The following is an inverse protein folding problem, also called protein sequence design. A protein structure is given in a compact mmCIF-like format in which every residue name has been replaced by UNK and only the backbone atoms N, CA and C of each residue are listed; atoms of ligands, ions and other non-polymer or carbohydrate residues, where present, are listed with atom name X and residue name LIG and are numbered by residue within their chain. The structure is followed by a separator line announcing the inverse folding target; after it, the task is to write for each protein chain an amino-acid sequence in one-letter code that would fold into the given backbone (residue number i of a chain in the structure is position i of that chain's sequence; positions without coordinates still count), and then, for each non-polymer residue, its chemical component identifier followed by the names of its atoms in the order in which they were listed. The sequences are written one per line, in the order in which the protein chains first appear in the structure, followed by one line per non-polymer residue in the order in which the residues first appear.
data_IF_318266600579
#
_entry.id   IF_318266600579
#
_cell.length_a   1.000
_cell.length_b   1.000
_cell.length_c   1.000
_cell.angle_alpha   90.00
_cell.angle_beta   90.00
_cell.angle_gamma   90.00
#
_symmetry.space_group_name_H-M   'P 1'
#
loop_
_entity.id
_entity.type
_entity.pdbx_description
1 polymer ?
#
# COMPACT_ATOMS: atom_id res chain seq x y z
N UNK A 1 29.14 50.38 -11.00
CA UNK A 1 28.32 49.58 -11.94
C UNK A 1 26.81 48.92 -12.33
N UNK A 2 26.39 49.20 -12.98
CA UNK A 2 24.95 48.85 -12.97
C UNK A 2 25.11 47.05 -12.96
N UNK A 3 24.36 46.53 -11.83
CA UNK A 3 24.21 45.02 -11.73
C UNK A 3 23.24 44.58 -12.79
N UNK A 4 23.41 44.40 -14.25
CA UNK A 4 22.82 43.96 -15.10
C UNK A 4 22.02 42.64 -14.83
N UNK A 5 20.67 43.21 -14.89
CA UNK A 5 19.53 41.80 -14.56
C UNK A 5 19.71 41.36 -15.87
N UNK A 6 20.17 39.54 -15.61
CA UNK A 6 20.19 38.87 -17.24
C UNK A 6 19.21 37.58 -17.03
N UNK A 7 18.81 37.24 -18.42
CA UNK A 7 17.98 35.99 -18.09
C UNK A 7 19.17 34.77 -18.70
N UNK A 8 19.42 34.34 -17.67
CA UNK A 8 20.88 33.17 -17.33
C UNK A 8 21.29 32.07 -18.46
N UNK A 9 20.15 31.67 -18.97
CA UNK A 9 20.24 30.14 -19.47
C UNK A 9 19.69 29.95 -20.66
N UNK A 10 18.81 30.90 -21.29
CA UNK A 10 18.02 30.60 -22.70
C UNK A 10 16.82 29.95 -22.35
N UNK A 11 16.55 28.62 -21.60
CA UNK A 11 16.13 27.62 -21.43
C UNK A 11 14.95 27.76 -20.72
N UNK A 12 14.26 28.77 -21.07
CA UNK A 12 12.76 29.27 -20.89
C UNK A 12 12.02 28.69 -20.64
N UNK A 13 11.91 27.93 -21.85
CA UNK A 13 10.92 26.38 -21.79
C UNK A 13 10.86 25.27 -20.71
N UNK A 14 12.33 25.15 -20.50
CA UNK A 14 12.18 24.02 -19.39
C UNK A 14 11.99 24.82 -17.98
N UNK A 15 12.69 26.07 -18.04
CA UNK A 15 12.06 26.46 -16.58
C UNK A 15 11.11 26.47 -16.58
N UNK A 16 10.07 27.30 -17.12
CA UNK A 16 8.38 27.25 -17.23
C UNK A 16 7.81 25.84 -16.67
N UNK A 17 8.53 25.01 -17.59
CA UNK A 17 7.80 23.64 -17.14
C UNK A 17 7.94 23.13 -15.83
N UNK A 18 9.27 23.38 -15.28
CA UNK A 18 9.92 23.06 -14.12
C UNK A 18 9.07 23.78 -13.11
N UNK A 19 8.30 25.17 -13.54
CA UNK A 19 7.81 26.26 -12.49
C UNK A 19 9.40 26.48 -11.54
N UNK A 20 10.62 26.66 -11.87
CA UNK A 20 11.70 26.96 -11.22
C UNK A 20 12.86 26.73 -12.42
N UNK A 21 14.14 27.64 -12.01
CA UNK A 21 15.41 27.57 -12.52
C UNK A 21 16.21 26.03 -12.69
N UNK A 22 16.10 25.49 -13.80
CA UNK A 22 16.55 24.27 -13.93
C UNK A 22 18.36 23.83 -13.37
N UNK A 23 19.29 25.31 -13.44
CA UNK A 23 20.28 25.64 -13.24
C UNK A 23 20.69 26.20 -12.09
N UNK A 24 20.00 25.45 -11.08
CA UNK A 24 19.93 25.82 -9.43
C UNK A 24 21.67 25.50 -8.80
N UNK A 25 22.57 25.14 -9.71
CA UNK A 25 23.90 25.36 -9.19
C UNK A 25 25.03 26.36 -10.15
N UNK A 26 24.53 27.07 -10.96
CA UNK A 26 24.93 27.80 -11.46
C UNK A 26 25.46 29.16 -11.08
N UNK A 27 26.44 29.43 -10.95
CA UNK A 27 26.96 31.31 -10.31
C UNK A 27 26.25 31.89 -10.63
N UNK A 28 25.94 32.12 -11.79
CA UNK A 28 25.20 33.65 -12.54
C UNK A 28 23.52 33.27 -12.10
N UNK A 29 22.86 32.18 -11.45
CA UNK A 29 21.86 31.98 -11.07
C UNK A 29 21.21 32.60 -10.19
N UNK A 30 21.85 33.89 -9.12
CA UNK A 30 21.09 34.87 -8.19
C UNK A 30 20.62 35.91 -8.90
N UNK A 31 21.20 36.21 -10.47
CA UNK A 31 20.41 37.02 -10.76
C UNK A 31 20.01 37.37 -11.89
N UNK A 32 19.32 35.80 -12.16
CA UNK A 32 18.26 35.27 -13.21
C UNK A 32 17.09 36.16 -13.00
N UNK A 33 16.62 37.07 -13.84
CA UNK A 33 15.38 37.86 -14.09
C UNK A 33 14.21 37.04 -14.59
N UNK A 34 14.54 35.79 -15.26
CA UNK A 34 13.46 35.22 -15.43
C UNK A 34 12.93 34.45 -14.04
N UNK A 35 14.14 33.75 -13.61
CA UNK A 35 13.89 33.26 -12.22
C UNK A 35 13.16 33.96 -10.99
N UNK A 36 13.12 35.45 -10.98
CA UNK A 36 12.38 36.00 -10.06
C UNK A 36 11.07 36.48 -10.67
N UNK A 37 10.82 36.20 -11.86
CA UNK A 37 9.50 36.36 -12.25
C UNK A 37 8.75 34.49 -12.24
N UNK A 38 9.71 33.91 -12.31
CA UNK A 38 8.92 32.66 -12.04
C UNK A 38 8.19 32.22 -10.60
N UNK A 39 8.88 32.77 -9.30
CA UNK A 39 8.72 33.40 -8.17
C UNK A 39 8.17 33.82 -7.55
N UNK A 40 7.81 35.18 -8.62
CA UNK A 40 6.32 35.70 -8.98
C UNK A 40 5.27 35.81 -9.26
N UNK A 41 5.42 34.37 -9.93
CA UNK A 41 3.98 33.37 -10.29
C UNK A 41 3.71 33.84 -11.67
N UNK A 42 4.97 34.39 -12.33
CA UNK A 42 5.12 34.69 -13.74
C UNK A 42 5.62 34.22 -15.04
N UNK A 43 5.00 33.38 -15.44
CA UNK A 43 5.81 32.42 -16.61
C UNK A 43 5.30 32.79 -18.17
N UNK A 44 6.29 33.10 -18.77
CA UNK A 44 5.63 33.74 -20.10
C UNK A 44 5.67 32.33 -21.31
N UNK A 45 6.82 31.28 -21.07
CA UNK A 45 6.70 30.11 -21.87
C UNK A 45 6.12 29.15 -21.10
N UNK A 46 6.26 27.64 -22.13
CA UNK A 46 5.44 26.24 -22.26
C UNK A 46 4.22 26.32 -21.33
N UNK A 47 4.00 24.68 -21.19
CA UNK A 47 2.60 24.69 -20.85
C UNK A 47 2.07 25.15 -19.98
N UNK A 48 2.58 25.87 -18.80
CA UNK A 48 2.58 26.89 -17.55
C UNK A 48 1.98 27.92 -18.42
N UNK A 49 2.27 28.51 -19.23
CA UNK A 49 1.82 29.97 -19.15
C UNK A 49 0.68 30.72 -19.02
N UNK A 50 1.10 31.99 -17.89
CA UNK A 50 -0.46 32.36 -17.41
C UNK A 50 -0.10 34.33 -17.85
N UNK A 51 0.41 34.21 -18.83
CA UNK A 51 0.26 35.67 -19.26
C UNK A 51 -0.93 35.35 -20.29
N UNK A 52 -2.48 35.56 -20.10
CA UNK A 52 -3.29 35.52 -21.49
C UNK A 52 -3.44 37.11 -22.04
N UNK A 53 -3.17 38.24 -21.07
CA UNK A 53 -3.08 39.40 -21.57
C UNK A 53 -2.07 40.21 -21.71
N UNK A 54 -1.58 41.24 -22.79
CA UNK A 54 -0.70 42.08 -22.66
C UNK A 54 -0.41 42.69 -21.62
N UNK A 55 0.82 42.87 -20.95
CA UNK A 55 1.38 44.06 -19.41
C UNK A 55 1.40 45.05 -20.02
N UNK A 56 0.12 45.99 -19.80
CA UNK A 56 0.27 47.40 -20.33
C UNK A 56 0.84 48.10 -19.20
N UNK A 57 2.32 48.35 -20.09
CA UNK A 57 3.53 49.44 -19.18
C UNK A 57 3.89 48.30 -18.19
N UNK A 58 4.10 47.10 -18.19
CA UNK A 58 4.62 46.74 -16.98
C UNK A 58 4.10 46.18 -15.86
N UNK A 59 2.67 46.75 -16.04
CA UNK A 59 1.95 46.26 -14.20
C UNK A 59 0.80 45.51 -14.69
N UNK A 60 1.04 44.55 -13.90
CA UNK A 60 -0.07 43.55 -13.86
C UNK A 60 -1.71 44.16 -13.67
N UNK A 61 -2.71 43.40 -14.56
CA UNK A 61 -4.49 43.95 -14.40
C UNK A 61 -4.37 43.70 -12.68
N UNK A 62 -5.13 44.95 -12.58
CA UNK A 62 -6.33 44.63 -11.10
C UNK A 62 -7.03 43.64 -10.90
N UNK A 63 -6.31 42.81 -9.89
CA UNK A 63 -7.47 41.20 -9.82
C UNK A 63 -6.66 40.36 -10.14
N UNK A 64 -5.30 40.42 -10.78
CA UNK A 64 -4.25 39.58 -11.18
C UNK A 64 -3.94 38.14 -10.12
N UNK A 65 -4.39 37.27 -9.76
CA UNK A 65 -3.80 36.32 -8.96
C UNK A 65 -2.55 35.32 -9.26
N UNK A 66 -1.19 35.75 -9.08
CA UNK A 66 -0.07 35.01 -8.95
C UNK A 66 -0.30 33.60 -9.22
N UNK A 67 0.09 32.71 -10.49
CA UNK A 67 -0.26 31.25 -9.93
C UNK A 67 0.10 30.97 -9.13
N UNK A 68 -0.29 30.48 -7.62
CA UNK A 68 0.53 29.63 -6.82
C UNK A 68 0.77 29.04 -7.36
N UNK A 69 1.82 28.69 -6.78
CA UNK A 69 2.97 27.19 -7.01
C UNK A 69 1.96 25.94 -6.08
N UNK A 70 1.77 25.20 -6.91
CA UNK A 70 1.30 23.67 -6.05
C UNK A 70 1.98 24.07 -4.95
N UNK A 71 1.11 23.74 -3.90
CA UNK A 71 1.93 23.92 -2.08
C UNK A 71 2.34 22.38 -2.63
N UNK A 72 4.00 22.43 -1.93
CA UNK A 72 4.69 20.68 -1.91
C UNK A 72 3.14 20.08 -0.79
N UNK A 73 2.79 19.15 -1.18
CA UNK A 73 2.58 18.61 -0.15
C UNK A 73 2.21 18.49 1.20
N UNK A 74 2.42 19.10 1.76
CA UNK A 74 2.50 18.79 3.53
C UNK A 74 2.46 17.37 3.67
N UNK A 75 3.49 17.23 3.91
CA UNK A 75 3.88 15.27 4.31
C UNK A 75 2.67 15.10 5.45
N UNK A 76 1.93 14.17 5.08
CA UNK A 76 0.80 13.65 6.03
C UNK A 76 1.62 12.59 6.53
N UNK A 77 1.25 13.13 7.85
CA UNK A 77 1.94 11.62 9.14
C UNK A 77 1.54 10.46 8.20
N UNK A 78 2.71 9.63 8.23
CA UNK A 78 2.68 8.08 7.80
C UNK A 78 1.54 7.47 8.51
N UNK A 79 0.35 7.03 7.81
CA UNK A 79 -0.65 6.43 8.06
C UNK A 79 -0.20 4.96 8.68
N UNK A 80 -0.90 3.98 9.92
CA UNK A 80 -0.78 3.50 10.24
C UNK A 80 -0.48 1.93 9.24
N UNK A 81 0.27 1.43 9.54
CA UNK A 81 0.59 0.49 8.37
C UNK A 81 0.39 -1.13 9.32
N UNK A 82 -0.06 -2.16 9.39
CA UNK A 82 -0.15 -3.57 9.71
C UNK A 82 -0.08 -4.23 8.63
N UNK A 83 1.14 -5.44 8.49
CA UNK A 83 1.38 -6.25 7.55
C UNK A 83 1.29 -7.66 8.00
N UNK A 84 0.83 -8.84 7.47
CA UNK A 84 0.76 -10.41 8.16
C UNK A 84 1.36 -10.67 6.86
N UNK A 85 1.93 -11.97 6.75
CA UNK A 85 2.65 -12.83 5.27
C UNK A 85 2.23 -14.45 6.17
N UNK A 86 2.18 -14.56 4.88
CA UNK A 86 1.67 -15.87 4.42
C UNK A 86 3.19 -16.34 3.56
N UNK A 87 3.93 -17.38 3.86
CA UNK A 87 5.30 -18.17 3.50
C UNK A 87 5.63 -16.72 3.53
N UNK A 88 6.85 -16.18 1.93
CA UNK A 88 7.25 -14.98 1.85
C UNK A 88 6.58 -13.78 1.36
N UNK A 89 5.41 -14.09 1.19
CA UNK A 89 4.04 -13.03 0.71
C UNK A 89 3.50 -11.51 1.97
N UNK A 90 3.82 -11.15 1.82
CA UNK A 90 3.48 -9.69 2.42
C UNK A 90 1.69 -9.25 2.53
N UNK A 91 0.95 -9.54 3.13
CA UNK A 91 -0.74 -8.56 3.28
C UNK A 91 -1.10 -7.86 3.74
N UNK A 92 -1.55 -6.82 3.04
CA UNK A 92 -2.29 -5.62 4.17
C UNK A 92 -3.25 -5.78 4.71
N UNK A 93 -3.25 -5.36 6.23
CA UNK A 93 -4.54 -5.14 6.96
C UNK A 93 -5.08 -3.78 6.71
N UNK A 94 -6.56 -4.17 6.11
CA UNK A 94 -7.34 -2.69 5.74
C UNK A 94 -8.58 -2.47 6.89
N UNK A 95 -9.38 -1.37 6.87
CA UNK A 95 -10.40 -1.79 7.70
C UNK A 95 -11.47 -1.08 6.40
N UNK A 96 -12.55 -2.46 6.73
CA UNK A 96 -13.73 -1.78 5.85
C UNK A 96 -14.69 -0.77 5.82
N UNK A 97 -14.88 -0.38 5.03
CA UNK A 97 -16.11 0.43 5.21
C UNK A 97 -17.41 -0.07 4.59
N UNK A 98 -18.73 0.46 4.54
CA UNK A 98 -19.91 -0.11 4.41
C UNK A 98 -20.09 -0.18 3.25
N UNK A 99 -19.34 0.39 1.90
CA UNK A 99 -19.50 -0.02 0.28
C UNK A 99 -18.36 -0.90 0.08
N UNK A 100 -18.20 -1.94 0.87
CA UNK A 100 -16.96 -3.00 0.41
C UNK A 100 -15.33 -2.46 0.02
N UNK A 101 -15.12 -1.13 0.23
CA UNK A 101 -13.89 -0.41 -0.15
C UNK A 101 -13.10 -0.60 0.89
N UNK A 102 -11.67 -1.06 0.95
CA UNK A 102 -10.90 -0.74 2.02
C UNK A 102 -10.49 0.29 1.97
N UNK A 103 -9.82 0.81 3.58
CA UNK A 103 -9.06 1.86 3.76
C UNK A 103 -7.80 1.40 4.29
N UNK A 104 -6.89 2.40 4.47
CA UNK A 104 -5.83 2.35 5.17
C UNK A 104 -6.63 2.50 6.71
N UNK A 105 -5.87 1.82 8.07
CA UNK A 105 -6.03 1.96 9.13
C UNK A 105 -5.94 3.17 9.65
N UNK A 106 -6.85 3.62 10.72
CA UNK A 106 -6.92 4.89 11.61
C UNK A 106 -5.76 4.27 12.75
N UNK A 107 -5.37 5.05 13.46
CA UNK A 107 -4.40 4.84 14.40
C UNK A 107 -5.02 4.14 15.96
N UNK A 108 -6.82 4.29 15.81
CA UNK A 108 -7.36 3.20 17.02
C UNK A 108 -7.24 1.87 16.87
N UNK A 109 -7.99 1.90 15.71
CA UNK A 109 -7.97 0.32 14.75
C UNK A 109 -6.51 -0.12 14.61
N UNK A 110 -5.18 0.40 14.35
CA UNK A 110 -3.98 -0.36 14.35
C UNK A 110 -3.75 -0.49 15.38
N UNK A 111 -3.69 0.03 16.90
CA UNK A 111 -3.89 -0.41 17.80
C UNK A 111 -4.40 -1.41 18.24
N UNK A 112 -5.67 -1.88 18.11
CA UNK A 112 -6.66 -2.87 18.50
C UNK A 112 -6.34 -3.96 17.57
N UNK A 113 -5.81 -4.02 16.16
CA UNK A 113 -4.96 -4.83 15.73
C UNK A 113 -3.81 -5.82 16.81
N UNK A 114 -2.74 -4.73 17.03
CA UNK A 114 -1.61 -4.82 16.83
C UNK A 114 -1.72 -5.81 18.70
N UNK A 115 -2.41 -5.51 19.82
CA UNK A 115 -2.79 -5.62 20.91
C UNK A 115 -3.39 -7.15 20.82
N UNK A 116 -4.53 -7.18 19.97
CA UNK A 116 -5.17 -8.49 19.31
C UNK A 116 -4.32 -9.53 18.94
N UNK A 117 -3.49 -9.19 17.77
CA UNK A 117 -2.04 -9.98 17.03
C UNK A 117 -1.66 -10.73 18.37
N UNK A 118 -0.84 -9.78 19.00
CA UNK A 118 -0.08 -10.14 20.17
C UNK A 118 -0.30 -10.60 21.40
N UNK A 119 -1.82 -10.66 21.58
CA UNK A 119 -2.91 -11.80 22.45
C UNK A 119 -2.90 -13.23 22.23
N UNK A 120 -3.13 -12.92 20.50
CA UNK A 120 -3.57 -14.38 19.93
C UNK A 120 -1.98 -14.99 19.45
N UNK A 121 -0.70 -14.66 19.58
CA UNK A 121 0.72 -15.09 19.06
C UNK A 121 0.76 -14.93 17.86
N UNK A 122 0.25 -13.74 16.94
CA UNK A 122 -0.05 -13.40 15.74
C UNK A 122 1.12 -12.90 15.18
N UNK A 123 1.89 -13.17 14.26
CA UNK A 123 3.25 -12.26 13.53
C UNK A 123 2.72 -11.27 13.06
N UNK A 124 2.96 -9.81 12.90
CA UNK A 124 2.80 -9.12 12.11
C UNK A 124 3.94 -8.07 11.85
N UNK A 125 4.16 -7.34 10.94
CA UNK A 125 4.95 -6.51 10.50
C UNK A 125 4.31 -4.58 10.46
N UNK A 126 5.27 -3.48 10.90
CA UNK A 126 4.65 -2.60 10.87
C UNK A 126 5.15 -1.54 9.74
N UNK A 127 5.94 -1.98 9.11
CA UNK A 127 6.85 -1.79 7.71
C UNK A 127 7.14 -2.57 6.61
N UNK A 128 7.01 -2.40 5.50
CA UNK A 128 7.77 -3.77 4.12
C UNK A 128 8.82 -3.70 3.89
N UNK A 129 9.65 -2.46 4.74
CA UNK A 129 11.88 -2.73 4.48
C UNK A 129 12.42 -3.59 4.05
N UNK A 130 11.90 -4.78 4.51
CA UNK A 130 12.69 -6.06 4.39
C UNK A 130 11.81 -7.27 3.87
N UNK A 131 11.39 -7.19 2.34
CA UNK A 131 10.28 -8.36 2.08
C UNK A 131 11.89 -9.29 1.77
N UNK A 132 13.27 -9.57 1.90
CA UNK A 132 13.63 -10.20 1.36
C UNK A 132 13.83 -11.04 2.71
N UNK A 133 13.46 -11.13 3.64
CA UNK A 133 14.32 -11.42 4.75
C UNK A 133 12.88 -12.42 5.26
N UNK A 134 11.95 -12.48 4.57
CA UNK A 134 10.43 -13.22 4.40
C UNK A 134 11.14 -14.85 5.36
N UNK A 135 10.36 -15.31 6.26
CA UNK A 135 10.83 -17.00 6.46
C UNK A 135 9.37 -17.65 5.02
N UNK A 136 10.09 -18.79 4.75
CA UNK A 136 8.91 -19.69 4.02
C UNK A 136 9.67 -19.54 2.30
N UNK A 137 9.03 -20.08 1.76
CA UNK A 137 9.25 -20.53 0.17
C UNK A 137 8.14 -19.61 -0.66
N UNK A 138 8.42 -18.88 -1.88
CA UNK A 138 8.32 -18.65 -3.12
C UNK A 138 7.42 -19.54 -3.48
N UNK A 139 5.35 -19.51 -3.48
CA UNK A 139 4.64 -19.84 -4.14
C UNK A 139 4.24 -19.54 -5.11
N UNK A 140 4.65 -20.33 -6.13
CA UNK A 140 3.84 -19.29 -7.28
C UNK A 140 2.62 -20.60 -7.89
N UNK A 141 1.77 -19.77 -7.75
CA UNK A 141 0.24 -20.47 -7.84
C UNK A 141 -0.54 -20.60 -9.10
N UNK A 142 -0.09 -20.93 -10.06
CA UNK A 142 -1.78 -20.41 -10.62
C UNK A 142 -3.17 -20.52 -9.96
N UNK A 143 -3.76 -19.52 -10.01
CA UNK A 143 -5.04 -19.20 -9.62
C UNK A 143 -5.86 -17.45 -9.81
N UNK A 144 -6.74 -17.60 -9.87
CA UNK A 144 -7.31 -15.97 -9.92
C UNK A 144 -7.09 -15.62 -9.04
N UNK A 145 -7.06 -14.36 -9.02
CA UNK A 145 -6.37 -13.31 -7.87
C UNK A 145 -8.01 -12.03 -7.67
N UNK A 146 -8.98 -13.04 -7.29
CA UNK A 146 -10.00 -11.89 -7.23
C UNK A 146 -10.63 -12.73 -5.39
N UNK A 147 -9.72 -12.82 -4.65
CA UNK A 147 -10.58 -12.97 -3.17
C UNK A 147 -9.65 -11.84 -2.19
N UNK A 148 -10.44 -11.89 -1.10
CA UNK A 148 -10.27 -11.27 -0.08
C UNK A 148 -10.28 -11.70 1.25
N UNK A 149 -9.69 -11.97 2.44
CA UNK A 149 -10.20 -12.37 3.65
C UNK A 149 -10.71 -11.47 4.64
N UNK A 150 -12.07 -11.69 4.83
CA UNK A 150 -12.39 -10.63 5.72
C UNK A 150 -12.33 -11.21 7.55
N UNK A 151 -11.99 -10.41 8.90
CA UNK A 151 -12.25 -11.05 9.55
C UNK A 151 -12.39 -9.71 10.66
N UNK A 152 -13.07 -10.12 11.98
CA UNK A 152 -13.79 -8.97 12.88
C UNK A 152 -12.89 -9.54 13.91
N UNK A 153 -12.55 -7.92 14.72
CA UNK A 153 -12.44 -8.04 16.11
C UNK A 153 -13.20 -6.64 16.69
N UNK A 154 -13.72 -7.91 17.96
CA UNK A 154 -15.33 -6.63 18.34
C UNK A 154 -16.39 -6.49 17.06
N UNK A 155 -16.63 -5.33 16.92
CA UNK A 155 -17.78 -4.60 16.39
C UNK A 155 -17.10 -4.29 14.96
N UNK A 156 -15.77 -4.53 14.56
CA UNK A 156 -15.07 -3.63 13.51
C UNK A 156 -14.97 -4.98 12.44
N UNK A 157 -15.15 -4.76 10.84
CA UNK A 157 -14.28 -5.68 10.34
C UNK A 157 -13.34 -5.04 9.47
N UNK A 158 -12.22 -6.01 9.43
CA UNK A 158 -10.42 -5.93 8.62
C UNK A 158 -10.78 -6.86 7.34
N UNK A 159 -10.10 -6.12 6.60
CA UNK A 159 -9.99 -6.74 5.05
C UNK A 159 -8.09 -6.72 5.01
N UNK A 160 -8.17 -8.48 4.58
CA UNK A 160 -6.50 -8.97 4.40
C UNK A 160 -6.53 -8.74 2.56
N UNK A 161 -5.59 -8.06 2.17
CA UNK A 161 -5.71 -7.82 0.60
C UNK A 161 -3.70 -8.16 0.86
N UNK A 162 -3.54 -7.57 -0.99
CA UNK A 162 -2.05 -7.87 -1.10
C UNK A 162 -1.60 -6.72 -0.80
N UNK A 163 0.12 -6.51 -0.74
CA UNK A 163 0.44 -5.59 0.20
C UNK A 163 -0.05 -4.09 -0.95
N UNK A 164 -0.32 -4.30 -1.88
CA UNK A 164 -0.72 -2.92 -2.78
C UNK A 164 -2.27 -2.48 -2.81
N UNK A 165 -3.21 -3.32 -1.71
CA UNK A 165 -4.37 -3.65 -2.07
C UNK A 165 -5.24 -3.86 -2.40
N UNK A 166 -4.65 -5.03 -3.57
CA UNK A 166 -5.49 -5.18 -4.85
C UNK A 166 -6.01 -6.87 -3.67
N UNK A 167 -6.76 -7.24 -5.03
CA UNK A 167 -7.36 -9.04 -4.49
C UNK A 167 -6.12 -9.93 -4.45
N UNK A 168 -6.36 -10.68 -3.00
CA UNK A 168 -4.95 -12.32 -3.25
C UNK A 168 -5.62 -13.35 -4.27
N UNK A 169 -4.97 -14.22 -4.68
CA UNK A 169 -5.23 -15.27 -5.19
C UNK A 169 -6.31 -16.43 -3.93
N UNK A 170 -7.35 -16.97 -4.26
CA UNK A 170 -7.98 -17.73 -3.62
C UNK A 170 -7.10 -18.83 -2.59
N UNK A 171 -6.33 -19.36 -2.88
CA UNK A 171 -5.43 -20.30 -2.19
C UNK A 171 -4.90 -19.36 -1.07
N UNK A 172 -3.91 -18.33 -1.17
CA UNK A 172 -3.23 -17.34 0.04
C UNK A 172 -4.71 -17.16 0.60
N UNK A 173 -5.80 -16.38 0.26
CA UNK A 173 -6.98 -16.08 0.92
C UNK A 173 -8.17 -17.34 2.12
N UNK A 174 -7.81 -18.71 1.53
CA UNK A 174 -8.17 -19.53 2.24
C UNK A 174 -7.16 -20.13 3.55
N UNK A 175 -5.48 -20.35 3.06
CA UNK A 175 -4.95 -20.34 4.01
C UNK A 175 -4.46 -19.35 5.04
N UNK A 176 -4.95 -17.73 4.47
CA UNK A 176 -5.12 -17.23 5.91
C UNK A 176 -6.56 -17.08 6.96
N UNK A 177 -7.02 -17.60 5.73
CA UNK A 177 -8.76 -17.79 6.33
C UNK A 177 -8.44 -18.82 7.70
N UNK A 178 -7.85 -20.27 7.44
CA UNK A 178 -8.02 -21.35 8.13
C UNK A 178 -7.00 -20.65 9.51
N UNK A 179 -6.04 -19.78 9.28
CA UNK A 179 -5.59 -19.67 10.62
C UNK A 179 -5.85 -19.09 11.28
N UNK A 180 -6.45 -17.62 10.34
CA UNK A 180 -7.34 -16.77 11.45
C UNK A 180 -8.41 -17.91 12.76
N UNK A 181 -9.37 -18.50 11.79
CA UNK A 181 -10.58 -19.94 12.61
C UNK A 181 -9.31 -20.24 13.87
N UNK A 182 -7.69 -20.77 13.41
CA UNK A 182 -7.56 -21.42 14.43
C UNK A 182 -6.81 -20.67 15.32
N UNK A 183 -6.92 -19.25 15.03
CA UNK A 183 -6.89 -18.52 16.22
C UNK A 183 -8.05 -18.01 16.80
N UNK A 184 -9.24 -18.43 16.70
CA UNK A 184 -10.33 -18.27 17.43
C UNK A 184 -11.26 -16.85 16.45
N UNK A 185 -10.93 -16.33 15.30
CA UNK A 185 -11.25 -15.26 15.11
C UNK A 185 -12.44 -15.24 14.21
N UNK A 186 -13.03 -14.86 14.30
CA UNK A 186 -14.82 -14.66 13.08
C UNK A 186 -13.97 -13.99 11.80
N UNK A 187 -13.47 -15.19 10.88
CA UNK A 187 -13.13 -14.65 9.68
C UNK A 187 -13.80 -15.25 8.53
N UNK A 188 -13.96 -14.82 7.46
CA UNK A 188 -14.51 -15.68 5.89
C UNK A 188 -13.57 -15.17 4.56
N UNK A 189 -13.74 -15.85 3.71
CA UNK A 189 -12.77 -15.43 2.44
C UNK A 189 -14.24 -14.81 1.61
N UNK A 190 -14.34 -13.86 0.81
CA UNK A 190 -14.88 -13.04 -0.06
C UNK A 190 -14.44 -13.11 -1.40
N UNK A 191 -15.40 -13.25 -2.68
CA UNK A 191 -15.05 -13.70 -3.83
C UNK A 191 -15.41 -12.71 -4.55
N UNK A 192 -14.30 -11.34 -5.25
CA UNK A 192 -15.04 -9.90 -5.87
C UNK A 192 -15.06 -10.01 -7.18
N UNK A 193 -15.89 -10.04 -8.02
CA UNK A 193 -16.11 -10.01 -9.56
C UNK A 193 -17.38 -10.55 -9.97
N UNK A 194 -17.22 -10.81 -11.25
CA UNK A 194 -18.49 -11.48 -12.01
C UNK A 194 -18.65 -12.88 -12.27
N UNK A 195 -17.26 -13.24 -11.18
CA UNK A 195 -17.01 -15.04 -11.00
C UNK A 195 -17.92 -15.20 -9.36
N UNK A 196 -18.41 -14.20 -9.16
CA UNK A 196 -19.77 -14.96 -7.75
C UNK A 196 -21.08 -15.73 -8.71
N UNK A 197 -20.89 -15.70 -9.84
CA UNK A 197 -22.05 -16.40 -10.53
C UNK A 197 -21.37 -17.43 -11.57
N UNK A 198 -19.98 -17.54 -11.78
CA UNK A 198 -19.22 -18.74 -12.15
C UNK A 198 -19.71 -19.52 -11.50
N UNK A 199 -20.65 -21.23 -12.13
CA UNK A 199 -20.90 -21.88 -11.57
C UNK A 199 -18.97 -23.13 -11.46
N UNK A 200 -18.43 -22.49 -11.32
CA UNK A 200 -17.47 -23.16 -10.75
C UNK A 200 -17.91 -23.80 -8.78
N UNK A 201 -17.96 -24.95 -9.45
CA UNK A 201 -18.01 -25.84 -8.38
C UNK A 201 -17.44 -26.21 -6.66
N UNK A 202 -17.13 -24.61 -6.31
CA UNK A 202 -16.24 -24.61 -5.46
C UNK A 202 -17.83 -25.14 -4.69
N UNK A 203 -17.89 -26.66 -4.39
CA UNK A 203 -18.75 -27.59 -3.46
C UNK A 203 -18.43 -27.19 -2.01
N UNK A 204 -18.97 -26.60 -1.04
CA UNK A 204 -18.62 -26.38 -0.34
C UNK A 204 -17.96 -28.15 0.71
N UNK A 205 -16.72 -28.29 0.35
CA UNK A 205 -16.27 -29.35 0.98
C UNK A 205 -16.14 -29.20 2.10
N UNK A 206 -17.49 -29.35 3.20
CA UNK A 206 -17.64 -30.12 4.13
C UNK A 206 -17.94 -31.76 3.63
N UNK A 207 -16.56 -31.99 2.77
CA UNK A 207 -16.49 -33.42 3.47
C UNK A 207 -16.11 -34.05 4.78
N UNK A 208 -16.94 -34.67 5.11
CA UNK A 208 -16.42 -35.57 6.60
C UNK A 208 -14.65 -35.83 6.50
N UNK A 209 -13.87 -35.82 6.74
CA UNK A 209 -12.52 -36.08 7.11
C UNK A 209 -11.92 -37.62 7.61
N UNK A 210 -13.08 -38.51 6.91
CA UNK A 210 -12.69 -39.60 7.69
C UNK A 210 -11.84 -40.67 6.31
N UNK A 211 -11.66 -39.81 4.94
CA UNK A 211 -11.40 -40.40 4.08
C UNK A 211 -9.95 -39.80 3.74
N UNK A 212 -9.28 -38.94 4.35
CA UNK A 212 -7.64 -38.74 3.84
C UNK A 212 -6.27 -39.52 4.58
N UNK A 213 -5.91 -40.74 2.92
CA UNK A 213 -4.69 -41.34 3.53
C UNK A 213 -3.63 -40.22 3.78
N UNK A 214 -2.75 -40.34 4.52
CA UNK A 214 -1.88 -39.14 4.91
C UNK A 214 -0.64 -39.40 3.66
N UNK A 215 -0.78 -38.21 2.83
CA UNK A 215 0.77 -38.87 2.07
C UNK A 215 1.85 -38.41 3.05
N UNK A 216 2.62 -39.16 2.94
CA UNK A 216 3.90 -39.20 4.07
C UNK A 216 4.89 -38.75 2.95
N UNK A 217 5.43 -37.28 3.33
CA UNK A 217 6.32 -36.97 3.02
C UNK A 217 7.32 -36.03 4.09
N UNK A 218 8.50 -36.94 4.77
CA UNK A 218 8.92 -36.12 5.78
C UNK A 218 9.71 -35.14 5.15
N UNK A 219 9.54 -34.12 5.73
CA UNK A 219 10.27 -32.87 5.40
C UNK A 219 11.40 -32.99 6.87
N UNK A 220 12.70 -33.25 7.14
CA UNK A 220 13.26 -33.23 8.36
C UNK A 220 13.93 -31.87 8.05
N UNK A 221 13.77 -31.21 9.30
CA UNK A 221 14.38 -29.75 9.85
C UNK A 221 15.16 -29.77 10.40
N UNK A 222 16.72 -29.56 10.16
CA UNK A 222 17.79 -29.76 11.25
C UNK A 222 17.88 -28.07 11.33
N UNK A 223 16.95 -27.46 12.42
CA UNK A 223 17.30 -26.39 12.73
C UNK A 223 16.23 -25.96 13.69
N UNK A 224 16.09 -24.87 14.45
CA UNK A 224 14.95 -23.88 15.12
C UNK A 224 14.45 -23.16 14.19
N UNK A 225 13.07 -23.43 13.25
CA UNK A 225 12.26 -22.72 12.53
C UNK A 225 11.65 -21.72 13.58
N UNK A 226 11.33 -20.32 13.31
CA UNK A 226 10.77 -19.69 13.81
C UNK A 226 9.39 -19.76 13.04
N UNK A 227 8.32 -20.13 13.84
CA UNK A 227 6.97 -20.63 13.83
C UNK A 227 6.46 -19.36 12.50
N UNK A 228 5.66 -19.78 11.70
CA UNK A 228 5.20 -18.42 10.94
C UNK A 228 3.65 -18.64 11.27
N UNK A 229 2.84 -17.90 11.37
CA UNK A 229 1.53 -18.32 11.86
C UNK A 229 0.60 -19.12 11.28
N UNK A 230 1.24 -19.77 10.06
CA UNK A 230 1.09 -21.24 9.49
C UNK A 230 1.18 -22.73 10.23
N UNK A 231 2.36 -22.33 10.73
CA UNK A 231 3.05 -23.99 11.82
C UNK A 231 1.87 -23.80 12.48
N UNK A 232 1.50 -22.62 13.47
CA UNK A 232 0.39 -23.02 14.31
C UNK A 232 -1.01 -24.17 14.06
N UNK A 233 -1.23 -23.54 12.62
CA UNK A 233 -3.06 -24.26 12.25
C UNK A 233 -2.16 -25.62 12.29
N UNK A 234 -1.10 -26.82 11.90
CA UNK A 234 -0.48 -27.61 11.29
C UNK A 234 -0.80 -28.69 12.83
N UNK A 235 -0.06 -28.24 13.73
CA UNK A 235 0.60 -28.50 14.92
C UNK A 235 -1.03 -28.58 16.12
N UNK A 236 -2.11 -28.85 15.24
CA UNK A 236 -3.15 -29.52 15.70
C UNK A 236 -3.25 -31.09 15.13
N UNK A 237 -2.80 -32.22 16.02
CA UNK A 237 -3.07 -33.37 16.00
C UNK A 237 -3.27 -33.48 17.86
N UNK A 238 -4.99 -33.92 17.86
CA UNK A 238 -5.25 -35.14 18.60
C UNK A 238 -4.25 -36.23 19.41
N UNK A 239 -3.39 -35.67 20.03
CA UNK A 239 -2.68 -36.20 20.93
C UNK A 239 -1.73 -35.83 21.91
N UNK A 240 -2.16 -35.14 22.97
CA UNK A 240 -2.19 -35.66 24.51
C UNK A 240 -3.29 -35.95 24.87
N UNK A 241 -3.37 -37.28 24.85
CA UNK A 241 -3.82 -38.66 25.56
C UNK A 241 -2.80 -39.31 25.94
N UNK A 242 -2.67 -38.66 27.14
CA UNK A 242 -1.82 -39.55 28.44
C UNK A 242 -0.46 -39.50 28.28
#
# INVERSE_FOLDING_TARGET
MPHDSFDCCSSFMKCSDAWGCIHADHPLFANCTYRKKLEAGICFYGKNTNIFEPLKNGKLPDGFVPFQKPQAKVKKEPRPEVYITCYKVPFSVLIRSSNTWSYKLDSDSAVLIKDEFDSNNIPYKTSLELLEDLPGDEVDIDGPCNSRVVFKIKEKEFHILSFNSYLIQNWYAEKLNKSLLSKGFESRVELIGMYAHSKSHVNSITKDLSDVRPAKKEVIHNGPVQLTLFDLAEVTPTSFRR
#
